data_IF_454317913851
#
_entry.id   IF_454317913851
#
_cell.length_a   1.000
_cell.length_b   1.000
_cell.length_c   1.000
_cell.angle_alpha   90.00
_cell.angle_beta   90.00
_cell.angle_gamma   90.00
#
_symmetry.space_group_name_H-M   'P 1'
#
loop_
_entity.id
_entity.type
_entity.pdbx_description
1 polymer ?
#
# COMPACT_ATOMS: atom_id res chain seq x y z
N UNK A 1 21.93 -51.62 4.92
CA UNK A 1 22.28 -50.37 5.56
C UNK A 1 21.01 -49.37 5.14
N UNK A 2 20.64 -48.63 6.71
CA UNK A 2 19.23 -47.93 6.35
C UNK A 2 19.05 -46.37 6.42
N UNK A 3 18.08 -45.96 6.35
CA UNK A 3 18.11 -44.29 5.56
C UNK A 3 18.47 -43.92 6.63
N UNK A 4 18.41 -43.94 8.10
CA UNK A 4 18.88 -42.97 8.88
C UNK A 4 20.16 -43.12 9.42
N UNK A 5 21.20 -44.70 8.93
CA UNK A 5 22.69 -44.61 8.94
C UNK A 5 23.43 -43.71 7.41
N UNK A 6 22.69 -43.59 6.15
CA UNK A 6 22.98 -42.67 5.70
C UNK A 6 22.68 -40.58 5.71
N UNK A 7 22.08 -40.99 6.24
CA UNK A 7 21.22 -39.33 6.97
C UNK A 7 22.37 -39.05 8.03
N UNK A 8 22.61 -40.04 8.92
CA UNK A 8 23.34 -38.99 9.71
C UNK A 8 25.01 -39.39 9.05
N UNK A 9 25.77 -39.73 8.21
CA UNK A 9 27.07 -39.73 7.61
C UNK A 9 26.58 -37.99 6.72
N UNK A 10 25.60 -38.14 6.05
CA UNK A 10 25.50 -37.08 5.29
C UNK A 10 24.92 -35.87 6.29
N UNK A 11 24.55 -35.55 7.31
CA UNK A 11 24.83 -34.42 8.07
C UNK A 11 26.00 -34.00 8.42
N UNK A 12 26.44 -35.07 9.15
CA UNK A 12 28.01 -35.11 9.18
C UNK A 12 28.90 -34.27 8.34
N UNK A 13 29.14 -34.61 7.00
CA UNK A 13 29.66 -34.47 6.12
C UNK A 13 29.34 -32.62 5.63
N UNK A 14 27.93 -32.58 5.98
CA UNK A 14 26.88 -30.99 5.65
C UNK A 14 28.26 -30.13 6.36
N UNK A 15 28.02 -30.64 8.37
CA UNK A 15 28.34 -29.99 9.14
C UNK A 15 30.04 -29.17 8.88
N UNK A 16 30.69 -30.40 8.68
CA UNK A 16 31.96 -30.22 8.27
C UNK A 16 32.42 -29.07 7.35
N UNK A 17 31.24 -28.45 6.69
CA UNK A 17 32.04 -27.07 5.94
C UNK A 17 31.83 -26.03 6.73
N UNK A 18 30.77 -26.09 8.07
CA UNK A 18 30.80 -25.34 8.70
C UNK A 18 31.92 -24.66 9.55
N UNK A 19 33.05 -25.52 9.84
CA UNK A 19 34.30 -24.99 10.75
C UNK A 19 35.65 -25.05 9.87
N UNK A 20 35.47 -25.47 8.43
CA UNK A 20 36.91 -25.08 8.06
C UNK A 20 36.62 -24.32 6.79
N UNK A 21 36.84 -23.00 6.81
CA UNK A 21 36.87 -22.37 5.28
C UNK A 21 38.49 -21.92 5.02
N UNK A 22 38.68 -22.60 4.11
CA UNK A 22 39.66 -22.73 3.61
C UNK A 22 40.06 -23.67 2.19
N UNK A 23 40.48 -23.28 0.68
CA UNK A 23 40.86 -23.86 -0.18
C UNK A 23 39.91 -24.62 -1.24
N UNK A 24 40.08 -24.01 -2.23
CA UNK A 24 39.26 -24.63 -3.46
C UNK A 24 39.26 -25.81 -4.00
N UNK A 25 40.05 -26.49 -4.08
CA UNK A 25 40.56 -27.99 -3.95
C UNK A 25 39.41 -29.10 -3.38
N UNK A 26 38.96 -28.89 -2.34
CA UNK A 26 37.65 -29.41 -0.85
C UNK A 26 36.40 -29.64 -1.66
N UNK A 27 36.01 -28.56 -2.51
CA UNK A 27 34.65 -28.60 -2.57
C UNK A 27 34.58 -29.59 -3.99
N UNK A 28 35.73 -30.00 -4.32
CA UNK A 28 35.22 -31.39 -5.26
C UNK A 28 35.21 -32.24 -4.79
N UNK A 29 35.87 -32.54 -3.23
CA UNK A 29 35.97 -34.31 -3.11
C UNK A 29 34.70 -34.36 -1.70
N UNK A 30 34.53 -33.29 -1.35
CA UNK A 30 32.68 -33.20 -1.09
C UNK A 30 31.89 -33.30 -1.43
N UNK A 31 31.36 -32.71 -2.85
CA UNK A 31 30.46 -33.12 -3.72
C UNK A 31 30.51 -34.37 -4.16
N UNK A 32 31.25 -35.01 -4.55
CA UNK A 32 31.75 -36.37 -5.16
C UNK A 32 31.16 -37.09 -3.95
N UNK A 33 31.70 -36.97 -2.21
CA UNK A 33 31.27 -38.17 -1.44
C UNK A 33 29.80 -37.52 -1.00
N UNK A 34 29.20 -36.36 -1.28
CA UNK A 34 27.38 -36.26 -1.09
C UNK A 34 26.39 -36.60 -2.25
N UNK A 35 27.29 -36.77 -3.32
CA UNK A 35 26.57 -37.97 -5.02
C UNK A 35 26.70 -39.31 -4.49
N UNK A 36 27.92 -39.43 -4.20
CA UNK A 36 28.20 -41.10 -3.62
C UNK A 36 27.18 -41.52 -2.62
N UNK A 37 26.87 -40.64 -1.78
CA UNK A 37 25.37 -40.85 -0.61
C UNK A 37 23.87 -40.65 -1.48
N UNK A 38 24.19 -40.04 -1.97
CA UNK A 38 22.78 -39.89 -2.73
C UNK A 38 22.55 -41.11 -3.75
N UNK A 39 23.50 -41.22 -4.41
CA UNK A 39 23.51 -42.43 -5.34
C UNK A 39 22.84 -43.68 -4.30
N UNK A 40 23.67 -44.35 -3.19
CA UNK A 40 22.92 -44.81 -2.15
C UNK A 40 21.62 -44.94 -1.60
N UNK A 41 21.24 -43.43 -1.74
CA UNK A 41 20.41 -43.10 -0.98
C UNK A 41 18.90 -43.40 -1.68
N UNK A 42 19.01 -43.44 -2.66
CA UNK A 42 17.73 -43.40 -3.88
C UNK A 42 16.97 -44.68 -4.03
N UNK A 43 18.03 -45.73 -4.24
CA UNK A 43 17.51 -46.82 -4.14
C UNK A 43 16.47 -47.17 -3.07
N UNK A 44 16.97 -46.61 -1.77
CA UNK A 44 15.82 -46.94 -0.30
C UNK A 44 14.81 -46.81 -0.20
N UNK A 45 14.18 -46.01 -1.40
CA UNK A 45 13.00 -45.22 -1.18
C UNK A 45 12.50 -44.08 -0.40
N UNK A 46 13.24 -43.19 -0.60
CA UNK A 46 13.34 -42.52 0.45
C UNK A 46 11.56 -41.49 0.68
N UNK A 47 11.35 -41.29 1.81
CA UNK A 47 10.35 -40.83 2.57
C UNK A 47 9.75 -39.51 1.46
N UNK A 48 8.98 -38.83 1.90
CA UNK A 48 8.69 -37.19 1.23
C UNK A 48 9.41 -36.45 2.33
N UNK A 49 9.01 -36.71 3.78
CA UNK A 49 9.57 -36.27 4.73
C UNK A 49 11.29 -36.32 5.09
N UNK A 50 11.21 -37.33 4.38
CA UNK A 50 12.85 -37.03 4.52
C UNK A 50 13.70 -37.20 3.44
N UNK A 51 12.92 -36.42 2.43
CA UNK A 51 13.25 -35.85 1.15
C UNK A 51 13.71 -34.54 1.41
N UNK A 52 12.52 -33.98 1.98
CA UNK A 52 12.21 -32.38 2.49
C UNK A 52 13.62 -32.34 3.47
N UNK A 53 13.65 -33.08 4.62
CA UNK A 53 14.76 -32.75 5.18
C UNK A 53 16.07 -32.82 4.43
N UNK A 54 16.29 -33.28 3.72
CA UNK A 54 17.59 -33.02 2.50
C UNK A 54 17.72 -31.63 2.32
N UNK A 55 16.37 -31.25 1.71
CA UNK A 55 16.23 -29.85 0.78
C UNK A 55 16.87 -29.00 1.78
N UNK A 56 16.47 -29.02 2.91
CA UNK A 56 16.35 -28.23 3.89
C UNK A 56 17.90 -28.10 4.58
N UNK A 57 18.66 -29.35 4.77
CA UNK A 57 19.66 -29.35 5.18
C UNK A 57 21.12 -29.01 4.16
N UNK A 58 20.83 -29.39 2.88
CA UNK A 58 22.22 -29.25 2.05
C UNK A 58 21.99 -29.02 1.05
N UNK A 59 22.46 -27.37 0.76
CA UNK A 59 22.48 -26.89 -0.33
C UNK A 59 22.62 -27.46 -1.88
N UNK A 60 23.63 -28.19 -1.80
CA UNK A 60 24.17 -28.91 -2.84
C UNK A 60 23.29 -29.90 -3.27
N UNK A 61 22.82 -30.87 -2.22
CA UNK A 61 21.67 -31.94 -3.12
C UNK A 61 20.53 -31.56 -3.29
N UNK A 62 20.25 -30.04 -2.80
CA UNK A 62 18.75 -29.66 -2.97
C UNK A 62 17.52 -29.70 -3.94
N UNK A 63 18.55 -29.47 -5.42
CA UNK A 63 17.80 -29.74 -6.47
C UNK A 63 17.35 -31.00 -6.57
N UNK A 64 18.49 -31.82 -6.66
CA UNK A 64 18.22 -33.50 -6.58
C UNK A 64 17.24 -34.07 -5.61
N UNK A 65 16.99 -33.29 -4.27
CA UNK A 65 16.11 -33.75 -3.14
C UNK A 65 14.83 -33.44 -3.98
N UNK A 66 14.49 -32.10 -4.04
CA UNK A 66 13.53 -31.63 -4.36
C UNK A 66 12.97 -32.73 -5.74
N UNK A 67 13.88 -32.53 -7.05
CA UNK A 67 13.09 -33.72 -7.81
C UNK A 67 12.75 -34.62 -7.65
N UNK A 68 13.36 -35.65 -6.78
CA UNK A 68 12.83 -36.71 -6.25
C UNK A 68 11.77 -36.75 -5.27
N UNK A 69 11.73 -35.42 -4.19
CA UNK A 69 10.10 -35.08 -3.52
C UNK A 69 9.25 -35.00 -4.93
N UNK A 70 9.39 -34.61 -5.99
CA UNK A 70 8.32 -33.95 -7.08
C UNK A 70 8.01 -35.65 -7.54
N UNK A 71 9.27 -36.45 -7.93
CA UNK A 71 8.67 -37.94 -8.20
C UNK A 71 7.68 -38.93 -7.35
N UNK A 72 7.73 -38.44 -6.26
CA UNK A 72 6.90 -39.09 -5.37
C UNK A 72 5.13 -38.43 -5.58
N UNK A 73 4.90 -37.76 -6.00
CA UNK A 73 3.79 -37.22 -6.59
C UNK A 73 2.67 -36.75 -5.15
N UNK A 74 3.65 -35.55 -4.48
CA UNK A 74 2.93 -35.10 -3.33
C UNK A 74 1.93 -34.26 -3.44
N UNK A 75 0.72 -34.43 -2.79
CA UNK A 75 -0.23 -34.10 -2.66
C UNK A 75 -0.61 -32.21 -2.36
N UNK A 76 -1.73 -31.67 -3.04
CA UNK A 76 -1.70 -30.45 -2.87
C UNK A 76 -1.78 -29.56 -1.29
N UNK A 77 -2.11 -29.91 -0.13
CA UNK A 77 -2.24 -29.88 0.90
C UNK A 77 -0.33 -29.93 1.54
N UNK A 78 0.00 -31.13 1.55
CA UNK A 78 1.52 -31.43 1.56
C UNK A 78 2.53 -29.78 1.19
N UNK A 79 2.13 -29.43 -0.11
CA UNK A 79 3.31 -28.56 -0.73
C UNK A 79 2.54 -27.42 -0.24
N UNK A 80 1.32 -27.04 -0.03
CA UNK A 80 0.94 -25.93 0.70
C UNK A 80 1.36 -25.46 2.10
N UNK A 81 1.26 -26.70 2.70
CA UNK A 81 1.64 -26.92 4.32
C UNK A 81 3.62 -26.36 3.92
N UNK A 82 4.39 -27.18 3.71
CA UNK A 82 5.87 -26.57 3.08
C UNK A 82 5.90 -25.14 2.59
N UNK A 83 5.23 -24.58 1.87
CA UNK A 83 4.63 -23.23 1.80
C UNK A 83 4.84 -22.31 2.55
N UNK A 84 3.81 -22.68 3.39
CA UNK A 84 3.31 -21.57 4.76
C UNK A 84 4.57 -21.97 5.96
N UNK A 85 5.03 -22.84 5.51
CA UNK A 85 6.59 -23.53 6.90
C UNK A 85 7.41 -22.18 6.96
N UNK A 86 7.20 -21.42 8.19
CA UNK A 86 8.20 -20.67 8.69
C UNK A 86 9.92 -20.84 8.68
N UNK A 87 9.88 -22.25 8.54
CA UNK A 87 11.65 -22.57 8.03
C UNK A 87 12.10 -22.51 6.66
N UNK A 88 11.03 -22.32 5.78
CA UNK A 88 11.21 -22.64 4.69
C UNK A 88 11.93 -20.76 4.00
N UNK A 89 11.18 -20.06 4.71
CA UNK A 89 11.49 -18.78 4.22
C UNK A 89 12.81 -18.04 5.00
N UNK A 90 13.07 -19.01 6.15
CA UNK A 90 14.59 -18.91 6.62
C UNK A 90 16.12 -18.98 5.69
N UNK A 91 15.71 -19.70 5.14
CA UNK A 91 16.41 -20.38 4.37
C UNK A 91 15.86 -20.52 2.81
N UNK A 92 15.32 -19.38 2.65
CA UNK A 92 14.90 -18.69 0.87
C UNK A 92 14.35 -20.43 -0.14
N UNK A 93 13.47 -21.30 1.06
CA UNK A 93 13.46 -22.48 -0.16
C UNK A 93 11.81 -21.90 -0.65
N UNK A 94 11.04 -21.25 -0.37
CA UNK A 94 9.90 -21.14 -0.62
C UNK A 94 9.34 -21.02 -1.80
N UNK A 95 10.25 -20.73 -2.70
CA UNK A 95 10.47 -21.11 -4.24
C UNK A 95 10.18 -22.53 -4.88
N UNK A 96 10.64 -23.36 -4.30
CA UNK A 96 10.29 -24.55 -4.46
C UNK A 96 8.63 -25.03 -4.50
N UNK A 97 7.76 -24.76 -3.39
CA UNK A 97 7.01 -25.43 -3.30
C UNK A 97 5.92 -24.12 -3.48
N UNK A 98 5.94 -22.90 -4.11
CA UNK A 98 5.82 -22.13 -4.98
C UNK A 98 5.27 -22.68 -6.49
N UNK A 99 6.66 -22.76 -6.99
CA UNK A 99 6.63 -22.94 -8.02
C UNK A 99 5.83 -24.60 -8.43
N UNK A 100 5.54 -25.38 -7.36
CA UNK A 100 4.86 -26.74 -7.62
C UNK A 100 3.20 -26.43 -7.16
N UNK A 101 3.17 -25.30 -6.76
CA UNK A 101 1.77 -25.07 -6.44
C UNK A 101 1.51 -24.39 -7.77
N UNK A 102 2.38 -23.61 -8.75
CA UNK A 102 1.64 -23.30 -9.84
C UNK A 102 1.17 -24.37 -10.93
N UNK A 103 1.63 -25.41 -10.83
CA UNK A 103 1.45 -26.64 -11.75
C UNK A 103 -0.07 -27.54 -11.26
N UNK A 104 -0.35 -27.17 -10.47
CA UNK A 104 -1.51 -27.59 -9.57
C UNK A 104 -3.47 -27.23 -10.41
N UNK A 105 -3.72 -28.11 -10.64
CA UNK A 105 -5.42 -27.16 -11.75
C UNK A 105 -5.97 -26.19 -10.54
N UNK A 106 -5.79 -26.93 -9.60
CA UNK A 106 -7.32 -26.27 -8.53
C UNK A 106 -5.94 -26.04 -7.53
N UNK A 107 -5.11 -24.67 -7.92
CA UNK A 107 -4.42 -23.86 -6.82
C UNK A 107 -5.24 -22.69 -6.35
N UNK A 108 -5.38 -22.36 -5.18
CA UNK A 108 -6.37 -21.63 -4.32
C UNK A 108 -5.99 -20.02 -4.94
N UNK A 109 -7.22 -19.31 -5.53
CA UNK A 109 -6.21 -17.79 -5.63
C UNK A 109 -5.94 -16.93 -4.38
N UNK A 110 -5.99 -17.30 -3.27
CA UNK A 110 -5.08 -16.75 -2.21
C UNK A 110 -3.32 -17.05 -2.24
N UNK A 111 -3.45 -18.04 -2.28
CA UNK A 111 -2.37 -18.62 -2.76
C UNK A 111 -1.65 -17.92 -3.54
N UNK A 112 -2.47 -17.52 -4.74
CA UNK A 112 -1.92 -17.08 -6.02
C UNK A 112 -1.31 -15.98 -5.83
N UNK A 113 -2.24 -14.85 -5.29
CA UNK A 113 -2.02 -13.86 -4.83
C UNK A 113 -0.88 -13.27 -4.04
N UNK A 114 -1.15 -14.49 -3.03
CA UNK A 114 0.13 -14.40 -2.42
C UNK A 114 1.86 -14.40 -2.96
N UNK A 115 1.78 -15.90 -4.13
CA UNK A 115 2.58 -15.95 -4.44
C UNK A 115 3.70 -14.35 -5.11
N UNK A 116 2.46 -14.21 -6.23
CA UNK A 116 2.39 -12.94 -7.22
C UNK A 116 2.87 -11.94 -6.50
N UNK A 117 2.42 -11.22 -5.39
CA UNK A 117 2.64 -10.33 -4.51
C UNK A 117 4.29 -10.68 -3.73
N UNK A 118 4.86 -11.66 -3.49
CA UNK A 118 6.07 -12.02 -2.26
C UNK A 118 7.06 -12.22 -3.22
N UNK A 119 6.57 -13.49 -4.70
CA UNK A 119 7.96 -14.06 -5.30
C UNK A 119 7.34 -12.87 -6.54
N UNK A 120 8.29 -11.54 -7.01
CA UNK A 120 8.00 -11.35 -8.23
C UNK A 120 8.16 -11.73 -9.80
N UNK A 121 9.48 -12.93 -9.51
CA UNK A 121 9.70 -13.68 -10.13
C UNK A 121 8.74 -14.83 -10.79
N UNK A 122 7.87 -14.56 -10.11
CA UNK A 122 7.04 -16.06 -10.66
C UNK A 122 4.78 -14.65 -10.73
N UNK A 123 5.36 -13.68 -10.17
CA UNK A 123 4.12 -12.57 -10.65
C UNK A 123 3.42 -13.08 -11.47
N UNK A 124 4.09 -13.08 -13.09
CA UNK A 124 3.58 -13.10 -14.20
C UNK A 124 2.62 -14.60 -14.41
N UNK A 125 3.19 -15.59 -13.96
CA UNK A 125 2.69 -17.12 -14.03
C UNK A 125 1.31 -17.03 -13.19
N UNK A 126 1.35 -16.29 -11.70
CA UNK A 126 0.49 -16.19 -10.90
C UNK A 126 -0.70 -15.75 -11.80
N UNK A 127 -0.16 -14.26 -12.05
CA UNK A 127 -1.36 -13.38 -12.64
C UNK A 127 -2.37 -14.20 -13.48
N UNK A 128 -1.54 -15.13 -14.23
CA UNK A 128 -1.90 -15.87 -16.02
C UNK A 128 -2.98 -16.36 -15.40
N UNK A 129 -2.85 -17.36 -14.29
CA UNK A 129 -3.49 -18.41 -13.76
C UNK A 129 -4.99 -18.00 -13.26
N UNK A 130 -4.58 -16.63 -12.45
CA UNK A 130 -5.96 -15.93 -11.99
C UNK A 130 -6.79 -15.04 -13.12
N UNK A 131 -6.08 -14.66 -14.11
CA UNK A 131 -6.96 -14.24 -15.01
C UNK A 131 -7.49 -15.27 -16.25
N UNK A 132 -7.14 -16.77 -16.33
CA UNK A 132 -7.86 -17.63 -17.13
C UNK A 132 -9.82 -17.96 -15.90
N UNK A 133 -9.44 -17.67 -14.83
CA UNK A 133 -10.28 -18.54 -14.10
C UNK A 133 -11.55 -17.73 -13.37
N UNK A 134 -11.83 -15.85 -14.40
CA UNK A 134 -12.62 -14.74 -14.00
C UNK A 134 -12.44 -14.55 -12.19
N UNK A 135 -11.61 -13.57 -12.45
CA UNK A 135 -10.95 -13.41 -11.36
C UNK A 135 -11.90 -12.25 -10.85
N UNK A 136 -12.00 -12.20 -9.02
CA UNK A 136 -12.59 -11.02 -7.98
C UNK A 136 -12.23 -9.66 -8.84
N UNK A 137 -13.40 -8.73 -8.21
CA UNK A 137 -12.41 -7.79 -8.43
C UNK A 137 -11.38 -6.97 -7.17
N UNK A 138 -11.33 -7.85 -6.18
CA UNK A 138 -9.96 -7.82 -5.39
C UNK A 138 -8.90 -8.42 -6.01
N UNK A 139 -9.16 -9.52 -6.64
CA UNK A 139 -7.88 -10.00 -7.50
C UNK A 139 -7.30 -9.60 -8.23
N UNK A 140 -8.18 -9.13 -9.44
CA UNK A 140 -7.98 -8.05 -10.62
C UNK A 140 -7.52 -6.81 -10.24
N UNK A 141 -7.93 -6.41 -8.43
CA UNK A 141 -6.89 -5.03 -7.91
C UNK A 141 -5.76 -5.48 -7.61
N UNK A 142 -4.84 -6.41 -7.02
CA UNK A 142 -3.97 -7.13 -6.68
C UNK A 142 -3.22 -7.31 -7.60
N UNK A 143 -3.68 -7.40 -9.32
CA UNK A 143 -3.08 -7.92 -10.53
C UNK A 143 -2.29 -6.51 -10.87
N UNK A 144 -3.20 -4.98 -11.10
CA UNK A 144 -2.83 -3.91 -11.60
C UNK A 144 -1.96 -3.05 -10.52
N UNK A 145 -2.51 -3.85 -9.41
CA UNK A 145 -1.22 -2.97 -8.48
C UNK A 145 0.46 -3.28 -8.09
N UNK A 146 0.47 -4.71 -8.38
CA UNK A 146 1.72 -5.13 -8.51
C UNK A 146 2.63 -4.97 -9.41
N UNK A 147 3.37 -4.67 -9.16
CA UNK A 147 4.80 -3.87 -10.58
C UNK A 147 5.66 -4.95 -11.04
N UNK A 148 5.40 -6.25 -10.24
CA UNK A 148 6.27 -7.19 -10.98
C UNK A 148 5.33 -7.96 -11.75
N UNK A 149 3.90 -7.46 -12.18
CA UNK A 149 2.93 -8.01 -13.26
C UNK A 149 3.49 -6.91 -14.78
N UNK A 150 3.50 -7.69 -15.75
CA UNK A 150 3.91 -7.17 -16.99
C UNK A 150 2.84 -6.15 -17.02
N UNK A 151 2.70 -5.10 -18.28
CA UNK A 151 1.98 -4.22 -18.41
C UNK A 151 0.73 -4.54 -19.15
N UNK A 152 0.96 -5.18 -19.83
CA UNK A 152 -0.04 -6.29 -20.96
C UNK A 152 -1.12 -7.09 -20.07
N UNK A 153 -0.74 -7.25 -19.00
CA UNK A 153 -1.45 -8.37 -17.94
C UNK A 153 -2.18 -7.22 -17.17
N UNK A 154 -1.87 -6.48 -16.66
CA UNK A 154 -2.36 -4.99 -16.10
C UNK A 154 -3.37 -4.51 -16.87
N UNK A 155 -3.22 -4.05 -17.54
CA UNK A 155 -4.11 -3.59 -18.84
C UNK A 155 -5.24 -4.81 -19.23
N UNK A 156 -4.93 -5.81 -19.20
CA UNK A 156 -6.00 -7.14 -19.79
C UNK A 156 -7.02 -6.96 -18.15
N UNK A 157 -6.39 -6.68 -17.41
CA UNK A 157 -6.93 -7.34 -15.57
C UNK A 157 -7.64 -5.88 -15.42
N UNK A 158 -7.19 -4.66 -15.88
CA UNK A 158 -7.60 -3.59 -15.79
C UNK A 158 -9.22 -3.41 -16.65
N UNK A 159 -8.90 -3.89 -18.17
CA UNK A 159 -9.93 -3.63 -18.89
C UNK A 159 -11.18 -4.71 -18.29
N UNK A 160 -10.98 -6.09 -17.62
CA UNK A 160 -12.13 -6.83 -17.02
C UNK A 160 -12.35 -6.57 -16.10
N UNK A 161 -11.68 -5.50 -15.08
CA UNK A 161 -12.73 -4.63 -13.94
C UNK A 161 -13.42 -3.12 -14.57
N UNK A 162 -13.02 -2.80 -15.28
CA UNK A 162 -13.68 -1.41 -16.00
C UNK A 162 -15.13 -2.63 -15.86
N UNK A 163 -15.14 -3.48 -16.81
CA UNK A 163 -16.29 -4.08 -17.44
C UNK A 163 -17.08 -4.84 -16.44
N UNK A 164 -16.37 -5.41 -15.28
CA UNK A 164 -17.11 -6.13 -14.13
C UNK A 164 -18.56 -5.22 -14.01
N UNK A 165 -19.73 -6.12 -13.31
CA UNK A 165 -21.15 -5.67 -13.01
C UNK A 165 -20.73 -5.26 -11.09
N UNK A 166 -19.92 -5.79 -10.72
CA UNK A 166 -18.91 -5.88 -9.16
C UNK A 166 -18.04 -4.64 -9.18
N UNK A 167 -17.68 -4.06 -10.39
CA UNK A 167 -16.69 -2.73 -10.12
C UNK A 167 -16.67 -2.00 -8.91
N UNK A 168 -15.49 -1.38 -7.89
CA UNK A 168 -15.88 -0.69 -7.41
C UNK A 168 -15.07 0.27 -7.27
N UNK A 169 -15.44 1.84 -6.57
CA UNK A 169 -14.59 2.98 -6.70
C UNK A 169 -13.01 2.93 -6.61
N UNK A 170 -12.50 2.35 -5.55
CA UNK A 170 -11.20 1.79 -5.09
C UNK A 170 -10.62 0.96 -6.52
N UNK A 171 -10.99 0.35 -7.24
CA UNK A 171 -10.46 -0.47 -8.09
C UNK A 171 -10.56 0.13 -9.31
N UNK A 172 -11.35 1.18 -9.19
CA UNK A 172 -11.41 2.07 -10.69
C UNK A 172 -10.08 3.54 -10.14
N UNK A 173 -9.97 4.01 -8.83
CA UNK A 173 -9.04 4.74 -8.65
C UNK A 173 -7.67 4.36 -9.17
N UNK A 174 -7.67 3.01 -8.48
CA UNK A 174 -6.26 2.01 -8.96
C UNK A 174 -5.69 1.87 -10.43
N UNK A 175 -6.77 1.76 -11.16
CA UNK A 175 -6.36 1.87 -12.74
C UNK A 175 -6.30 3.14 -13.17
N UNK A 176 -6.69 4.46 -12.37
CA UNK A 176 -6.06 5.68 -13.01
C UNK A 176 -4.64 6.07 -12.56
N UNK A 177 -4.20 5.03 -11.36
CA UNK A 177 -3.22 5.33 -10.54
C UNK A 177 -1.78 4.32 -11.41
N UNK A 178 -2.33 3.07 -11.91
CA UNK A 178 -1.28 1.99 -12.31
C UNK A 178 -1.41 1.57 -13.64
N UNK A 179 -2.38 2.04 -13.86
CA UNK A 179 -2.23 1.46 -16.01
C UNK A 179 -2.59 3.09 -16.69
N UNK A 180 -1.64 3.65 -17.14
CA UNK A 180 -2.47 4.56 -17.92
C UNK A 180 -3.12 4.83 -19.47
N UNK A 181 -2.68 3.35 -19.89
CA UNK A 181 -3.57 3.08 -21.11
C UNK A 181 -4.88 2.83 -20.85
N UNK A 182 -5.41 2.34 -19.39
CA UNK A 182 -6.59 2.47 -19.20
C UNK A 182 -7.37 3.51 -18.04
N UNK A 183 -6.66 4.73 -18.06
CA UNK A 183 -7.13 5.51 -16.49
C UNK A 183 -8.07 6.23 -17.23
N UNK A 184 -8.80 6.79 -18.38
CA UNK A 184 -9.23 7.63 -18.72
C UNK A 184 -10.67 7.07 -18.72
N UNK A 185 -11.11 5.72 -19.26
CA UNK A 185 -12.04 4.82 -19.07
C UNK A 185 -12.35 4.71 -18.02
N UNK A 186 -11.39 4.45 -17.12
CA UNK A 186 -11.53 3.88 -15.48
C UNK A 186 -12.28 5.56 -14.91
N UNK A 187 -11.79 6.19 -15.73
CA UNK A 187 -12.00 7.68 -14.70
C UNK A 187 -13.92 8.29 -15.19
N UNK A 188 -14.30 7.85 -16.54
CA UNK A 188 -15.12 7.90 -17.36
C UNK A 188 -16.48 7.05 -16.94
N UNK A 189 -16.28 5.56 -15.76
CA UNK A 189 -16.87 4.99 -15.58
C UNK A 189 -16.73 5.75 -14.20
N UNK A 190 -15.98 6.40 -13.21
CA UNK A 190 -16.51 7.02 -12.27
C UNK A 190 -16.75 8.63 -12.30
N UNK A 191 -17.14 8.92 -13.34
CA UNK A 191 -17.77 10.16 -13.38
C UNK A 191 -19.25 9.29 -13.35
N UNK A 192 -19.45 8.34 -13.48
CA UNK A 192 -21.01 7.81 -14.05
C UNK A 192 -21.48 7.24 -12.41
N UNK A 193 -20.34 7.35 -11.32
CA UNK A 193 -21.05 6.82 -10.43
C UNK A 193 -21.62 7.51 -9.58
N UNK A 194 -21.35 8.65 -9.85
CA UNK A 194 -21.50 9.82 -8.78
C UNK A 194 -20.70 9.61 -7.42
N UNK A 195 -19.75 9.24 -7.81
CA UNK A 195 -18.33 9.13 -6.60
C UNK A 195 -18.17 9.83 -5.88
N UNK A 196 -17.70 10.18 -4.82
CA UNK A 196 -17.27 10.90 -3.43
C UNK A 196 -16.23 12.29 -4.41
N UNK A 197 -16.60 13.71 -3.81
CA UNK A 197 -15.48 14.79 -4.22
C UNK A 197 -14.08 14.31 -3.95
N UNK A 198 -13.70 13.41 -3.34
CA UNK A 198 -12.13 13.40 -3.66
C UNK A 198 -11.56 12.09 -4.93
N UNK A 199 -12.52 11.31 -4.96
CA UNK A 199 -12.40 10.76 -6.63
C UNK A 199 -12.59 11.78 -7.08
N UNK A 200 -13.50 12.71 -7.78
CA UNK A 200 -13.23 13.59 -8.86
C UNK A 200 -12.23 14.44 -8.61
N UNK A 201 -11.30 14.99 -7.48
CA UNK A 201 -10.11 15.69 -7.64
C UNK A 201 -9.20 14.72 -7.90
N UNK A 202 -9.47 13.24 -7.87
CA UNK A 202 -8.21 12.58 -8.43
C UNK A 202 -8.40 12.33 -9.87
N UNK A 203 -9.45 12.55 -10.52
CA UNK A 203 -9.72 12.47 -11.98
C UNK A 203 -9.74 13.92 -12.48
N UNK A 204 -9.65 14.63 -12.15
CA UNK A 204 -9.66 16.50 -12.43
C UNK A 204 -7.98 16.56 -12.39
N UNK A 205 -6.74 15.38 -11.40
CA UNK A 205 -5.64 16.27 -11.24
C UNK A 205 -4.80 15.26 -12.34
N UNK A 206 -5.26 13.83 -12.29
CA UNK A 206 -4.97 12.65 -13.01
C UNK A 206 -4.81 12.86 -14.68
N UNK A 207 -6.09 12.83 -15.23
CA UNK A 207 -7.02 12.93 -16.33
C UNK A 207 -7.13 14.33 -17.13
N UNK A 208 -6.20 15.05 -17.38
CA UNK A 208 -6.37 16.60 -18.24
C UNK A 208 -7.75 16.08 -19.21
N UNK A 209 -7.95 15.04 -19.95
CA UNK A 209 -9.03 15.22 -20.88
C UNK A 209 -10.37 15.28 -20.23
N UNK A 210 -10.41 15.33 -18.88
CA UNK A 210 -11.77 15.19 -17.95
C UNK A 210 -11.75 15.96 -16.98
N UNK A 211 -10.97 17.17 -16.80
CA UNK A 211 -10.77 17.91 -16.01
C UNK A 211 -11.85 18.48 -16.34
N UNK A 212 -12.40 18.96 -17.02
CA UNK A 212 -14.04 19.95 -16.94
C UNK A 212 -14.89 19.70 -16.56
N UNK A 213 -15.15 17.77 -16.71
CA UNK A 213 -16.37 17.19 -16.36
C UNK A 213 -16.15 16.87 -14.88
N UNK A 214 -15.16 16.39 -14.44
CA UNK A 214 -14.95 16.49 -12.78
C UNK A 214 -15.27 18.17 -12.41
N UNK A 215 -14.44 18.86 -12.69
CA UNK A 215 -14.62 20.07 -12.15
C UNK A 215 -15.86 20.81 -11.73
N UNK A 216 -16.79 20.54 -13.21
CA UNK A 216 -18.44 20.86 -13.02
C UNK A 216 -19.07 19.35 -11.79
N UNK A 217 -18.75 19.18 -11.24
CA UNK A 217 -19.25 17.67 -10.34
C UNK A 217 -19.07 18.54 -8.84
N UNK A 218 -16.99 18.76 -9.11
CA UNK A 218 -16.75 19.45 -7.60
C UNK A 218 -17.23 21.13 -7.13
N UNK A 219 -18.18 21.53 -8.40
CA UNK A 219 -18.41 23.17 -8.51
C UNK A 219 -19.86 23.35 -7.73
N UNK A 220 -20.49 22.22 -7.99
CA UNK A 220 -21.95 22.08 -7.70
C UNK A 220 -22.04 21.95 -6.34
N UNK A 221 -21.44 21.48 -5.43
CA UNK A 221 -21.51 21.32 -3.97
C UNK A 221 -20.25 20.90 -3.27
N UNK A 222 -19.56 22.01 -3.31
CA UNK A 222 -18.02 21.94 -2.89
C UNK A 222 -17.66 21.77 -1.82
N UNK A 223 -16.65 20.55 -1.51
CA UNK A 223 -16.37 20.16 -0.11
C UNK A 223 -14.94 21.58 -0.24
N UNK A 224 -14.90 21.92 0.95
CA UNK A 224 -13.59 23.08 1.40
C UNK A 224 -12.30 22.37 1.13
N UNK A 225 -11.86 20.97 1.76
CA UNK A 225 -10.71 20.76 1.44
C UNK A 225 -10.34 20.12 0.28
N UNK A 226 -11.47 19.97 -0.70
CA UNK A 226 -11.05 19.99 -2.14
C UNK A 226 -11.07 20.77 -2.47
N UNK A 227 -11.54 21.96 -2.39
CA UNK A 227 -11.20 23.42 -2.92
C UNK A 227 -9.93 23.81 -2.70
N UNK A 228 -9.26 23.46 -1.54
CA UNK A 228 -8.31 23.87 -0.86
C UNK A 228 -7.13 23.27 -1.48
N UNK A 229 -7.06 21.89 -2.66
CA UNK A 229 -6.14 20.99 -3.12
C UNK A 229 -5.71 21.53 -4.33
N UNK A 230 -7.16 22.41 -5.30
CA UNK A 230 -7.29 22.65 -6.41
C UNK A 230 -7.07 24.03 -6.60
N UNK A 231 -7.03 24.98 -5.60
CA UNK A 231 -6.31 26.41 -5.26
C UNK A 231 -4.83 26.10 -5.58
N UNK A 232 -4.05 24.90 -4.94
CA UNK A 232 -2.94 24.35 -4.68
C UNK A 232 -2.76 24.14 -6.00
N UNK A 233 -3.18 23.77 -6.81
CA UNK A 233 -2.81 22.70 -7.96
C UNK A 233 -2.28 23.01 -9.20
N UNK A 234 -2.28 24.52 -9.12
CA UNK A 234 -1.84 25.74 -9.96
C UNK A 234 -2.79 25.60 -11.20
N UNK A 235 -3.54 24.67 -11.55
CA UNK A 235 -4.03 24.32 -12.70
C UNK A 235 -5.43 25.51 -13.25
N UNK A 236 -4.72 26.21 -14.18
CA UNK A 236 -5.88 27.58 -14.26
C UNK A 236 -6.84 26.68 -15.61
N UNK A 237 -7.92 28.13 -15.60
CA UNK A 237 -8.26 28.67 -15.20
C UNK A 237 -9.15 28.01 -13.94
N UNK A 238 -9.26 27.41 -13.09
CA UNK A 238 -9.57 26.38 -12.06
C UNK A 238 -9.43 26.74 -10.93
N UNK A 239 -8.04 26.68 -10.38
CA UNK A 239 -7.54 27.35 -9.03
C UNK A 239 -8.21 28.59 -9.00
N UNK A 240 -8.07 30.07 -10.09
CA UNK A 240 -9.14 30.95 -9.38
C UNK A 240 -10.64 30.66 -9.26
N UNK A 241 -11.43 29.77 -9.80
CA UNK A 241 -12.49 29.55 -10.23
C UNK A 241 -12.85 29.13 -8.43
N UNK A 242 -11.91 28.10 -7.96
CA UNK A 242 -12.02 27.51 -6.30
C UNK A 242 -11.26 28.49 -5.60
N UNK A 243 -10.73 29.59 -5.47
CA UNK A 243 -10.22 30.61 -4.88
C UNK A 243 -11.97 31.29 -4.75
N UNK A 244 -12.58 31.63 -6.32
CA UNK A 244 -13.75 32.19 -5.81
C UNK A 244 -14.71 31.49 -5.14
N UNK A 245 -15.24 30.41 -5.68
CA UNK A 245 -15.91 28.99 -4.24
C UNK A 245 -15.61 29.39 -3.13
N UNK A 246 -14.34 29.38 -2.73
CA UNK A 246 -14.01 28.70 -1.36
C UNK A 246 -14.13 30.21 -0.56
N UNK A 247 -13.91 31.79 -1.44
CA UNK A 247 -14.36 32.67 -0.15
C UNK A 247 -15.89 32.78 -0.07
N UNK A 248 -16.63 31.97 -1.61
CA UNK A 248 -18.07 32.37 -0.98
C UNK A 248 -19.04 31.25 -0.75
N UNK A 249 -18.50 30.64 0.38
CA UNK A 249 -18.45 29.17 1.04
C UNK A 249 -19.73 30.06 2.12
N UNK A 250 -20.47 29.36 3.14
CA UNK A 250 -21.33 29.84 3.63
C UNK A 250 -20.24 29.21 5.23
N UNK A 251 -19.62 28.17 4.69
CA UNK A 251 -18.98 27.74 6.11
C UNK A 251 -17.51 26.86 5.57
N UNK A 252 -17.18 28.43 5.06
CA UNK A 252 -15.58 27.84 4.61
C UNK A 252 -14.82 27.33 5.97
N UNK A 253 -14.12 26.44 5.50
CA UNK A 253 -12.68 25.53 6.29
C UNK A 253 -11.12 26.62 6.29
N UNK A 254 -10.73 26.32 7.79
CA UNK A 254 -9.22 27.21 7.93
C UNK A 254 -8.85 26.91 6.47
N UNK A 255 -8.19 25.45 6.11
CA UNK A 255 -7.10 24.89 5.46
C UNK A 255 -7.42 25.49 3.73
N UNK A 256 -8.48 25.50 3.16
CA UNK A 256 -8.89 26.34 2.11
C UNK A 256 -8.17 27.71 2.20
N UNK A 257 -8.59 28.09 3.16
CA UNK A 257 -8.73 29.86 3.16
C UNK A 257 -7.27 29.68 3.15
N UNK A 258 -6.49 29.37 4.32
CA UNK A 258 -4.97 29.67 4.44
C UNK A 258 -4.49 29.09 2.85
N UNK A 259 -4.98 28.46 1.95
CA UNK A 259 -4.43 28.09 0.26
C UNK A 259 -4.41 29.20 -0.47
N UNK A 260 -5.72 29.51 0.00
CA UNK A 260 -5.79 31.40 -0.72
C UNK A 260 -4.75 31.92 -0.49
N UNK A 261 -4.46 32.51 1.08
CA UNK A 261 -3.82 33.66 1.51
C UNK A 261 -2.29 33.24 0.99
N UNK A 262 -1.93 31.91 1.01
CA UNK A 262 -0.65 31.36 -0.02
C UNK A 262 -0.73 31.61 -1.40
N UNK A 263 -1.53 30.73 -1.61
CA UNK A 263 -1.00 30.96 -3.25
C UNK A 263 -1.56 32.61 -3.86
N UNK A 264 -2.57 33.07 -3.46
CA UNK A 264 -3.40 33.83 -4.11
C UNK A 264 -3.04 35.37 -3.21
N UNK A 265 -1.75 36.29 -3.48
CA UNK A 265 -1.15 37.15 -3.00
C UNK A 265 -2.66 38.57 -3.03
N UNK A 266 -3.32 38.74 -4.09
CA UNK A 266 -4.10 39.54 -4.04
C UNK A 266 -5.56 39.47 -3.61
N UNK A 267 -5.80 38.19 -3.19
CA UNK A 267 -7.04 37.34 -2.55
C UNK A 267 -6.87 37.61 -1.15
N UNK A 268 -5.67 37.05 -0.32
CA UNK A 268 -5.27 36.96 0.48
C UNK A 268 -6.13 38.02 1.74
N UNK A 269 -6.60 39.28 1.21
CA UNK A 269 -7.10 39.96 2.82
C UNK A 269 -8.59 39.67 3.13
N UNK A 270 -9.27 39.16 1.38
CA UNK A 270 -10.40 38.74 1.34
C UNK A 270 -10.70 37.43 2.28
N UNK A 271 -9.51 36.49 1.81
CA UNK A 271 -9.71 35.33 2.78
C UNK A 271 -9.30 35.63 4.24
N UNK A 272 -8.56 36.26 4.55
CA UNK A 272 -7.83 37.17 6.48
C UNK A 272 -9.11 37.29 6.93
N UNK A 273 -10.13 38.26 6.47
CA UNK A 273 -11.59 38.98 6.61
C UNK A 273 -12.14 37.61 7.17
N UNK A 274 -12.26 37.20 6.27
CA UNK A 274 -13.08 35.58 6.61
C UNK A 274 -12.45 34.67 7.91
N UNK A 275 -11.10 34.56 7.88
CA UNK A 275 -10.43 33.66 8.89
C UNK A 275 -10.60 34.65 10.25
N UNK A 276 -10.66 35.73 10.26
CA UNK A 276 -10.33 36.90 11.41
C UNK A 276 -12.10 36.37 12.08
N UNK A 277 -12.98 36.29 11.64
CA UNK A 277 -14.42 36.34 12.02
C UNK A 277 -14.36 34.98 12.34
N UNK A 278 -13.50 33.92 12.17
CA UNK A 278 -13.69 32.47 12.67
C UNK A 278 -13.04 32.24 14.20
N UNK A 279 -13.65 31.42 14.78
CA UNK A 279 -12.93 31.22 16.46
C UNK A 279 -11.74 30.31 16.00
N UNK A 280 -10.57 30.69 16.11
CA UNK A 280 -9.24 30.44 15.68
C UNK A 280 -8.21 29.92 16.84
N UNK A 281 -7.93 28.36 17.28
CA UNK A 281 -7.22 28.28 18.09
C UNK A 281 -5.45 29.06 17.98
N UNK A 282 -4.74 29.27 19.35
CA UNK A 282 -3.67 30.33 19.00
C UNK A 282 -2.54 29.09 17.57
N UNK A 283 -2.61 27.80 18.09
CA UNK A 283 -1.81 27.08 16.60
C UNK A 283 -2.43 27.62 15.17
N UNK A 284 -3.47 27.49 14.76
CA UNK A 284 -4.39 28.14 13.36
C UNK A 284 -3.71 29.32 13.37
N UNK A 285 -3.87 30.42 14.46
CA UNK A 285 -2.78 31.58 14.48
C UNK A 285 -1.22 31.59 13.92
N UNK A 286 -1.02 30.84 14.95
CA UNK A 286 0.45 30.33 14.32
C UNK A 286 0.80 30.30 13.06
N UNK A 287 0.14 28.92 12.41
CA UNK A 287 -0.03 28.39 10.87
C UNK A 287 0.21 29.38 10.40
N UNK A 288 -0.93 30.47 10.14
CA UNK A 288 -1.02 31.54 9.38
C UNK A 288 0.16 32.50 9.32
N UNK A 289 0.49 33.07 10.59
CA UNK A 289 1.71 33.99 10.90
C UNK A 289 3.05 33.31 10.12
N UNK A 290 2.95 32.14 10.12
CA UNK A 290 4.36 31.42 9.54
C UNK A 290 3.97 31.62 8.03
N UNK A 291 3.04 30.74 7.48
CA UNK A 291 2.74 30.81 5.83
C UNK A 291 2.28 31.56 5.34
N UNK A 292 2.06 32.87 6.13
CA UNK A 292 1.24 34.00 4.99
C UNK A 292 2.39 35.16 6.14
N UNK A 293 3.29 35.39 5.61
CA UNK A 293 4.34 36.90 6.28
C UNK A 293 3.66 38.39 6.35
N UNK A 294 2.97 38.47 5.60
CA UNK A 294 2.17 39.63 5.14
C UNK A 294 1.23 40.29 5.90
N UNK A 295 0.48 39.14 6.73
CA UNK A 295 -0.49 39.13 7.82
C UNK A 295 -0.49 38.87 9.38
N UNK A 296 0.71 38.44 9.15
CA UNK A 296 1.73 38.25 10.37
C UNK A 296 1.74 38.58 11.81
N UNK A 297 1.46 40.20 11.86
CA UNK A 297 1.22 40.80 12.73
C UNK A 297 0.04 40.93 13.05
N UNK A 298 -0.99 40.83 12.55
CA UNK A 298 -2.85 40.89 12.63
C UNK A 298 -2.98 39.64 13.29
N UNK A 299 -2.53 38.65 13.12
CA UNK A 299 -2.48 36.90 13.40
C UNK A 299 -1.89 37.21 15.04
N UNK A 300 -0.77 37.79 15.27
CA UNK A 300 -0.31 37.90 16.47
C UNK A 300 -0.96 39.24 17.26
N UNK A 301 -1.23 39.90 16.84
CA UNK A 301 -2.29 40.74 17.64
C UNK A 301 -3.52 39.99 17.97
N UNK A 302 -4.36 39.15 17.40
CA UNK A 302 -5.35 38.41 17.44
C UNK A 302 -5.34 37.45 18.47
N UNK A 303 -4.09 36.57 18.63
CA UNK A 303 -3.17 35.85 19.38
C UNK A 303 -3.25 36.12 20.84
N UNK A 304 -2.86 37.32 20.99
CA UNK A 304 -2.92 38.17 22.25
C UNK A 304 -4.05 38.85 23.05
N UNK A 305 -4.85 38.74 21.75
CA UNK A 305 -6.60 39.29 22.13
C UNK A 305 -7.05 38.37 22.89
N UNK A 306 -6.59 36.80 22.61
CA UNK A 306 -6.91 35.58 22.77
C UNK A 306 -6.85 35.18 23.93
N UNK A 307 -5.35 35.46 24.01
CA UNK A 307 -4.98 35.08 25.41
C UNK A 307 -5.51 36.16 26.65
N UNK A 308 -5.53 37.47 26.33
CA UNK A 308 -6.18 38.31 27.71
C UNK A 308 -7.51 37.92 27.69
N UNK A 309 -8.25 37.66 26.84
CA UNK A 309 -9.70 37.26 27.19
C UNK A 309 -9.94 35.79 27.82
N UNK A 310 -8.87 35.02 27.76
CA UNK A 310 -8.70 33.81 28.51
C UNK A 310 -8.08 34.04 29.67
N UNK A 311 -7.27 34.56 30.43
CA UNK A 311 -6.97 35.27 31.55
C UNK A 311 -8.12 35.79 32.19
N UNK A 312 -8.84 37.15 31.92
CA UNK A 312 -10.15 37.48 32.30
C UNK A 312 -10.88 36.63 32.41
N UNK A 313 -11.23 35.85 31.36
CA UNK A 313 -12.32 34.83 31.96
C UNK A 313 -12.11 33.93 33.17
N UNK A 314 -10.82 33.12 33.26
CA UNK A 314 -9.98 32.94 34.41
C UNK A 314 -9.94 33.34 35.80
N UNK A 315 -9.69 34.47 35.76
CA UNK A 315 -9.74 35.59 36.77
C UNK A 315 -11.02 35.84 37.12
N UNK A 316 -12.28 35.99 36.39
CA UNK A 316 -13.63 35.92 36.84
C UNK A 316 -14.37 34.72 37.27
N UNK A 317 -13.91 33.57 37.13
CA UNK A 317 -14.25 32.43 37.46
C UNK A 317 -13.71 32.39 38.95
N UNK A 318 -12.39 32.79 39.14
CA UNK A 318 -11.44 32.80 40.64
C UNK A 318 -12.30 33.34 41.82
N UNK A 319 -12.45 34.82 41.49
CA UNK A 319 -13.30 36.12 41.78
C UNK A 319 -15.08 35.29 42.48
N UNK A 320 -15.30 34.94 40.96
CA UNK A 320 -16.97 34.17 41.46
C UNK A 320 -16.91 32.84 42.73
N UNK A 321 -16.17 32.01 42.45
CA UNK A 321 -15.61 30.66 43.64
C UNK A 321 -15.08 31.53 44.85
N UNK A 322 -14.59 32.78 44.76
CA UNK A 322 -14.01 33.14 46.24
C UNK A 322 -14.88 33.78 46.89
N UNK A 323 -16.11 34.31 46.09
CA UNK A 323 -17.02 35.12 47.26
C UNK A 323 -18.39 33.85 47.29
N UNK A 324 -18.38 32.95 46.69
CA UNK A 324 -19.41 31.99 46.88
C UNK A 324 -19.12 31.13 48.37
N UNK A 325 -17.67 30.94 48.46
CA UNK A 325 -16.50 30.30 49.45
C UNK A 325 -17.58 31.26 50.65
N UNK A 326 -17.01 32.62 50.72
CA UNK A 326 -17.43 33.64 51.41
C UNK A 326 -19.08 33.34 52.34
N UNK A 327 -19.51 32.99 51.39
CA UNK A 327 -21.08 33.25 51.33
C UNK A 327 -21.53 31.63 51.91
N UNK A 328 -20.99 30.87 52.03
CA UNK A 328 -20.89 29.47 52.81
C UNK A 328 -20.20 29.51 54.30
N UNK A 329 -19.30 30.35 54.84
CA UNK A 329 -18.87 30.39 55.86
C UNK A 329 -19.50 31.44 56.70
N UNK A 330 -20.40 32.05 56.10
CA UNK A 330 -21.20 32.77 57.43
C UNK A 330 -23.33 31.69 57.61
#
# INVERSE_FOLDING_TARGET
MTFASIYVKFQKAVRTKSTKQKNMSITNTVGEKLDALWAKLLPLKPTSAQLIEVVKGSPYLRDKAWQAFIETKPGYNEVCDLYHNSTWNYFGLRQYPAKLLLTFEEVNDSILVDIMVRMPYLAKDSAEILLQRKPSSLHLTKIILSPAVPIPMREQAAEVLINSPTTDEPGLVCIIECVPGQAERAARKLLEMNSPQFVMLTIFLKIPSLANEAWRQISVAPEPRVLGRIIESQIQPYNELAVNLAIGLKNPDFNSLLSVMKVFPNRRQEAWQILKAMDLDNESLRKIARECPAVKEEAEAKMKASCVDEVAKVMNEIFSLSTTQRASEF
#
